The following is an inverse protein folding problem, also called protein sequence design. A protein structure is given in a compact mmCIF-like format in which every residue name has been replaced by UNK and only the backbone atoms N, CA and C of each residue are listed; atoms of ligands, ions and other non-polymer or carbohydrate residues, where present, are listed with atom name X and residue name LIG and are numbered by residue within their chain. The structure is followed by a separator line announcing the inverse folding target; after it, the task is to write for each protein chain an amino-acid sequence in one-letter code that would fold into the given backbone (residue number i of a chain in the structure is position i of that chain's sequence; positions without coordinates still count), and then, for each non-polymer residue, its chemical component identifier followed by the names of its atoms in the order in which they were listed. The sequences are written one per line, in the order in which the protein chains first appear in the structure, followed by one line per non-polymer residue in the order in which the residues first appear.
data_IF_264358687635
#
_entry.id   IF_264358687635
#
_cell.length_a   1.000
_cell.length_b   1.000
_cell.length_c   1.000
_cell.angle_alpha   90.00
_cell.angle_beta   90.00
_cell.angle_gamma   90.00
#
_symmetry.space_group_name_H-M   'P 1'
#
loop_
_entity.id
_entity.type
_entity.pdbx_description
1 polymer ?
#
# COMPACT_ATOMS: atom_id res chain seq x y z
N UNK A 1 -5.35 12.14 -9.34
CA UNK A 1 -4.79 12.31 -7.55
C UNK A 1 -4.34 13.86 -7.49
N UNK A 2 -4.78 14.55 -6.64
CA UNK A 2 -4.54 16.22 -5.87
C UNK A 2 -3.14 16.21 -6.01
N UNK A 3 -2.64 15.52 -5.78
CA UNK A 3 -1.05 15.45 -5.39
C UNK A 3 0.07 15.68 -7.31
N UNK A 4 -0.55 15.20 -7.90
CA UNK A 4 -0.56 15.41 -9.55
C UNK A 4 -0.52 17.00 -9.65
N UNK A 5 -1.58 17.47 -9.14
CA UNK A 5 -2.23 19.33 -9.30
C UNK A 5 -0.85 20.25 -8.69
N UNK A 6 -0.75 19.50 -7.29
CA UNK A 6 0.70 20.28 -6.79
C UNK A 6 2.18 19.84 -7.45
N UNK A 7 2.63 19.13 -8.25
CA UNK A 7 3.58 18.54 -8.75
C UNK A 7 3.69 17.71 -9.90
N UNK A 8 3.53 18.18 -10.63
CA UNK A 8 3.37 17.46 -12.48
C UNK A 8 4.62 16.16 -11.74
N UNK A 9 5.89 16.20 -11.89
CA UNK A 9 6.62 14.99 -11.77
C UNK A 9 6.12 14.02 -10.56
N UNK A 10 5.53 14.16 -9.54
CA UNK A 10 5.13 13.67 -8.77
C UNK A 10 4.69 11.85 -9.04
N UNK A 11 5.41 10.83 -8.74
CA UNK A 11 5.76 9.31 -9.34
C UNK A 11 5.86 9.55 -10.93
N UNK A 12 6.35 10.43 -11.68
CA UNK A 12 6.96 10.39 -13.21
C UNK A 12 7.43 8.97 -13.13
N UNK A 13 8.21 9.04 -12.69
CA UNK A 13 9.26 7.97 -12.45
C UNK A 13 8.66 6.31 -12.16
N UNK A 14 7.51 6.13 -12.25
CA UNK A 14 6.89 5.29 -11.96
C UNK A 14 6.39 4.44 -13.33
N UNK A 15 6.80 3.40 -13.84
CA UNK A 15 6.29 2.70 -14.98
C UNK A 15 4.69 2.21 -15.13
N UNK A 16 3.85 2.24 -15.85
CA UNK A 16 2.85 1.77 -16.12
C UNK A 16 2.63 0.01 -15.70
N UNK A 17 1.56 -0.21 -15.05
CA UNK A 17 1.36 -1.49 -14.74
C UNK A 17 1.16 -2.20 -15.71
N UNK A 18 1.94 -3.24 -16.18
CA UNK A 18 1.49 -4.15 -17.05
C UNK A 18 0.32 -4.85 -17.73
N UNK A 19 0.04 -4.57 -18.64
CA UNK A 19 -1.53 -5.24 -18.61
C UNK A 19 -1.73 -6.67 -18.41
N UNK A 20 -0.95 -7.60 -18.01
CA UNK A 20 -1.24 -9.12 -17.83
C UNK A 20 -1.61 -8.76 -16.02
N UNK A 21 -0.93 -7.92 -15.68
CA UNK A 21 -1.17 -7.44 -14.25
C UNK A 21 -2.76 -6.64 -14.33
N UNK A 22 -2.77 -5.41 -14.98
CA UNK A 22 -4.07 -4.85 -14.66
C UNK A 22 -4.88 -5.44 -14.64
N UNK A 23 -5.22 -6.46 -15.96
CA UNK A 23 -6.65 -7.39 -16.09
C UNK A 23 -6.69 -8.60 -14.12
N UNK A 24 -5.89 -8.46 -13.62
CA UNK A 24 -5.78 -9.21 -12.27
C UNK A 24 -6.46 -8.62 -11.22
N UNK A 25 -6.43 -7.64 -11.52
CA UNK A 25 -6.62 -6.45 -10.49
C UNK A 25 -8.76 -6.40 -10.12
N UNK A 26 -9.37 -6.57 -11.35
CA UNK A 26 -10.78 -7.13 -10.96
C UNK A 26 -11.17 -8.29 -10.16
N UNK A 27 -10.66 -9.60 -11.03
CA UNK A 27 -10.90 -10.79 -10.13
C UNK A 27 -10.99 -10.48 -8.74
N UNK A 28 -9.32 -9.70 -8.18
CA UNK A 28 -8.90 -10.00 -7.08
C UNK A 28 -10.09 -9.22 -5.94
N UNK A 29 -10.27 -8.05 -6.52
CA UNK A 29 -11.24 -7.17 -5.96
C UNK A 29 -12.60 -7.84 -5.69
N UNK A 30 -13.31 -8.77 -6.85
CA UNK A 30 -14.32 -9.81 -6.68
C UNK A 30 -14.29 -10.70 -5.71
N UNK A 31 -13.34 -11.46 -5.73
CA UNK A 31 -12.82 -12.46 -4.50
C UNK A 31 -12.69 -11.85 -3.07
N UNK A 32 -11.89 -10.75 -2.70
CA UNK A 32 -12.17 -10.23 -1.66
C UNK A 32 -13.65 -9.64 -1.65
N UNK A 33 -14.55 -9.21 -2.43
CA UNK A 33 -15.86 -8.79 -1.81
C UNK A 33 -16.47 -10.21 -1.46
N UNK A 34 -16.11 -11.29 -1.81
CA UNK A 34 -17.00 -12.74 -2.14
C UNK A 34 -16.36 -13.30 -0.34
N UNK A 35 -15.41 -12.99 -0.16
CA UNK A 35 -14.73 -13.30 1.45
C UNK A 35 -15.94 -12.08 2.40
N UNK A 36 -16.42 -11.21 2.08
CA UNK A 36 -17.23 -10.21 3.01
C UNK A 36 -16.33 -8.99 3.30
N UNK A 37 -15.45 -8.65 2.70
CA UNK A 37 -14.39 -7.82 3.09
C UNK A 37 -14.81 -6.65 3.08
N UNK A 38 -14.86 -5.60 3.55
CA UNK A 38 -15.09 -4.37 2.77
C UNK A 38 -13.60 -4.04 1.75
N UNK A 39 -14.10 -3.16 0.66
CA UNK A 39 -13.35 -2.36 0.05
C UNK A 39 -13.70 -0.92 -0.23
N UNK A 40 -12.65 -0.11 0.25
CA UNK A 40 -12.99 1.44 -0.05
C UNK A 40 -12.07 1.77 -1.42
N UNK A 41 -13.13 2.37 -2.56
CA UNK A 41 -11.99 2.46 -3.43
C UNK A 41 -13.00 4.21 -3.49
N UNK A 42 -11.44 5.37 -3.12
CA UNK A 42 -12.25 6.74 -3.36
C UNK A 42 -11.64 7.40 -4.55
N UNK A 43 -12.21 7.58 -5.61
CA UNK A 43 -11.34 8.54 -7.00
C UNK A 43 -10.64 9.93 -6.77
N UNK A 44 -9.77 9.93 -7.11
CA UNK A 44 -8.65 11.37 -6.81
C UNK A 44 -7.49 11.47 -5.31
N UNK A 45 -7.74 10.00 -4.68
CA UNK A 45 -7.15 10.42 -3.19
C UNK A 45 -6.64 8.64 -3.40
N UNK A 46 -5.13 8.55 -2.20
CA UNK A 46 -4.44 7.51 -2.35
C UNK A 46 -5.23 6.51 -1.68
N UNK A 47 -5.10 5.46 -1.61
CA UNK A 47 -5.09 4.45 -0.89
C UNK A 47 -4.91 4.79 0.97
N UNK A 48 -3.49 5.37 1.23
CA UNK A 48 -2.70 6.08 2.50
C UNK A 48 -4.07 6.96 2.90
N UNK A 49 -4.21 7.92 2.13
CA UNK A 49 -5.10 9.33 2.63
C UNK A 49 -6.74 8.00 2.78
N UNK A 50 -7.09 7.18 2.21
CA UNK A 50 -8.33 6.72 2.96
C UNK A 50 -7.70 5.87 3.94
N UNK A 51 -6.87 4.95 4.32
CA UNK A 51 -5.92 4.70 5.69
C UNK A 51 -5.76 5.70 6.96
N UNK A 52 -5.20 6.74 6.42
CA UNK A 52 -4.69 7.92 7.05
C UNK A 52 -6.54 8.07 7.99
N UNK A 53 -7.72 8.33 6.85
CA UNK A 53 -8.35 9.19 7.33
C UNK A 53 -9.19 7.85 8.53
N UNK A 54 -9.09 6.75 8.43
CA UNK A 54 -9.38 6.07 9.04
C UNK A 54 -8.68 5.66 10.60
N UNK A 55 -7.32 5.59 10.78
CA UNK A 55 -6.76 5.05 11.50
C UNK A 55 -6.69 6.62 12.45
N UNK A 56 -6.69 7.80 11.94
CA UNK A 56 -7.06 8.66 12.90
C UNK A 56 -8.01 9.19 13.64
N UNK A 57 -9.11 8.43 13.23
CA UNK A 57 -10.22 8.60 13.88
C UNK A 57 -10.52 7.93 15.39
N UNK A 58 -11.27 8.28 16.42
CA UNK A 58 -11.06 8.40 17.46
C UNK A 58 -12.29 7.60 18.15
N UNK A 59 -12.12 5.83 17.58
CA UNK A 59 -13.28 4.90 17.39
C UNK A 59 -13.44 4.23 19.18
N UNK A 60 -12.88 4.59 20.08
CA UNK A 60 -12.90 4.38 21.85
C UNK A 60 -11.37 3.91 22.08
N UNK A 61 -11.78 3.46 23.73
CA UNK A 61 -10.38 3.64 23.64
C UNK A 61 -10.02 1.58 24.11
N UNK A 62 -10.83 0.62 23.43
CA UNK A 62 -10.41 -0.35 23.36
C UNK A 62 -10.09 -0.62 21.81
N UNK A 63 -10.58 0.00 21.00
CA UNK A 63 -10.05 -0.10 19.57
C UNK A 63 -8.42 -0.05 19.05
N UNK A 64 -8.10 -0.96 18.65
CA UNK A 64 -6.40 -0.92 18.11
C UNK A 64 -6.53 -1.10 16.69
N UNK A 65 -6.15 -0.42 16.27
CA UNK A 65 -5.86 -0.59 14.47
C UNK A 65 -4.38 -0.84 14.27
N UNK A 66 -4.62 -2.25 12.74
CA UNK A 66 -3.60 -2.67 12.24
C UNK A 66 -3.47 -2.36 10.77
N UNK A 67 -2.46 -1.34 10.57
CA UNK A 67 -2.32 -1.41 9.24
C UNK A 67 -1.46 -2.20 8.79
N UNK A 68 -1.81 -3.28 7.72
CA UNK A 68 -1.20 -4.09 6.92
C UNK A 68 -0.58 -3.37 5.28
N UNK A 69 0.95 -3.22 5.98
CA UNK A 69 1.53 -2.23 4.21
C UNK A 69 3.03 -2.62 4.42
N UNK A 70 3.51 -2.30 3.23
CA UNK A 70 4.93 -2.18 3.35
C UNK A 70 5.69 -0.94 2.86
N UNK A 71 4.30 0.37 3.06
CA UNK A 71 4.67 1.15 2.84
C UNK A 71 5.46 1.81 4.33
N UNK A 72 6.33 2.88 4.07
CA UNK A 72 7.34 3.42 5.28
C UNK A 72 6.26 4.47 5.61
N UNK A 73 5.81 5.53 4.29
CA UNK A 73 5.21 6.47 4.98
C UNK A 73 3.74 6.87 6.04
N UNK A 74 3.64 5.35 6.01
CA UNK A 74 2.17 5.32 6.70
C UNK A 74 2.78 4.78 8.26
N UNK A 75 4.44 4.85 8.77
CA UNK A 75 5.02 4.89 10.12
C UNK A 75 4.62 6.04 10.07
N UNK A 76 4.26 7.31 9.77
CA UNK A 76 4.19 8.22 10.30
C UNK A 76 2.38 8.27 11.09
N UNK A 77 1.75 7.72 10.90
CA UNK A 77 0.08 7.61 11.92
C UNK A 77 0.36 6.34 13.15
N UNK A 78 1.42 5.73 12.94
CA UNK A 78 1.99 4.88 14.29
C UNK A 78 1.23 5.18 15.96
N UNK A 79 1.01 4.91 16.59
CA UNK A 79 1.14 5.30 17.92
C UNK A 79 0.36 4.21 18.82
N UNK A 80 0.10 4.60 20.02
CA UNK A 80 -0.14 3.80 21.26
C UNK A 80 -1.60 2.72 20.91
N UNK A 81 -2.22 3.48 19.88
CA UNK A 81 -3.64 2.55 19.26
C UNK A 81 -3.60 2.55 18.24
N UNK A 82 -2.47 2.66 17.24
CA UNK A 82 -2.06 2.17 15.40
C UNK A 82 -0.53 1.61 15.23
N UNK A 83 -1.02 0.26 14.76
CA UNK A 83 0.37 -0.46 14.68
C UNK A 83 0.30 -0.46 12.93
N UNK A 84 1.50 -0.36 12.31
CA UNK A 84 1.95 -1.03 10.97
C UNK A 84 2.89 -2.17 11.45
N UNK A 85 1.79 -3.36 10.51
CA UNK A 85 2.78 -5.14 10.17
C UNK A 85 2.97 -4.77 8.29
N UNK A 86 4.72 -5.28 8.08
CA UNK A 86 4.74 -5.69 6.90
C UNK A 86 4.19 -6.63 7.13
N UNK A 87 3.13 -7.07 5.93
CA UNK A 87 2.86 -8.57 5.50
C UNK A 87 4.28 -8.95 4.72
N UNK A 88 5.05 -8.34 3.97
CA UNK A 88 6.24 -9.34 3.72
C UNK A 88 7.34 -9.64 4.64
N UNK A 89 7.66 -9.17 5.55
CA UNK A 89 8.44 -9.51 6.52
C UNK A 89 8.22 -9.56 7.93
N UNK A 90 6.74 -9.85 8.22
CA UNK A 90 5.90 -9.61 9.57
C UNK A 90 6.51 -8.66 10.21
N UNK A 91 7.43 -8.36 10.21
CA UNK A 91 8.08 -6.83 11.14
C UNK A 91 6.54 -5.83 11.69
N UNK A 92 6.69 -6.04 13.03
CA UNK A 92 5.53 -4.73 13.34
C UNK A 92 6.34 -3.87 13.91
N UNK A 93 5.75 -2.54 13.46
CA UNK A 93 6.16 -1.41 13.30
C UNK A 93 5.04 -0.84 14.51
N UNK A 94 5.32 -1.01 16.21
CA UNK A 94 5.07 -0.32 17.03
C UNK A 94 5.63 1.20 17.30
N UNK A 95 5.51 2.47 18.40
CA UNK A 95 5.92 3.03 18.24
C UNK A 95 7.55 2.92 18.71
N UNK A 96 8.09 1.73 19.55
CA UNK A 96 9.02 1.37 19.57
C UNK A 96 10.07 0.58 18.47
N UNK A 97 9.33 -0.24 17.67
CA UNK A 97 9.71 -0.40 16.34
C UNK A 97 9.97 0.63 15.26
N UNK A 98 9.48 1.84 15.43
CA UNK A 98 9.43 2.93 14.21
C UNK A 98 10.65 3.81 14.92
N UNK A 99 10.84 3.86 16.08
CA UNK A 99 12.18 4.29 16.43
C UNK A 99 13.85 3.46 16.27
N UNK A 100 13.12 2.26 16.69
CA UNK A 100 14.40 1.18 16.38
C UNK A 100 14.67 0.98 14.67
N UNK A 101 13.72 1.26 14.04
CA UNK A 101 13.65 1.32 12.47
C UNK A 101 14.62 2.39 11.81
N UNK A 102 13.65 3.90 12.31
CA UNK A 102 14.12 5.00 11.68
C UNK A 102 14.73 6.05 12.22
N UNK A 103 14.82 5.59 14.14
CA UNK A 103 16.12 5.84 15.01
C UNK A 103 15.65 7.40 15.53
N UNK A 104 13.49 8.00 14.93
CA UNK A 104 13.38 8.85 15.62
C UNK A 104 11.74 8.22 15.67
N UNK A 105 10.95 8.77 16.68
CA UNK A 105 9.55 8.55 17.33
C UNK A 105 8.86 8.91 16.38
N UNK A 106 7.37 8.01 15.83
CA UNK A 106 6.62 7.97 14.63
C UNK A 106 5.89 9.66 14.64
N UNK A 107 5.68 10.51 15.28
CA UNK A 107 5.49 12.00 15.15
C UNK A 107 6.40 12.73 14.73
N UNK A 108 7.75 12.40 14.58
CA UNK A 108 8.75 13.04 13.49
C UNK A 108 8.85 12.33 12.20
N UNK A 109 8.13 11.55 11.93
CA UNK A 109 8.48 10.63 10.64
C UNK A 109 8.11 11.60 9.31
N UNK A 110 6.98 12.59 9.28
CA UNK A 110 6.91 13.61 8.47
C UNK A 110 7.75 14.43 8.21
N UNK A 111 8.76 14.76 9.28
CA UNK A 111 9.61 15.48 9.34
C UNK A 111 11.16 15.18 8.55
N UNK A 112 11.12 14.20 9.13
CA UNK A 112 12.29 13.27 8.82
C UNK A 112 11.60 13.02 7.03
N UNK A 113 10.74 12.15 6.45
CA UNK A 113 10.48 11.96 5.44
C UNK A 113 10.47 13.45 4.41
N UNK A 114 10.09 14.81 4.59
CA UNK A 114 10.69 15.91 4.07
C UNK A 114 12.02 16.02 4.16
N UNK A 115 12.45 15.97 4.96
CA UNK A 115 14.39 16.45 4.70
C UNK A 115 14.49 15.40 3.61
N UNK A 116 14.73 13.90 3.90
CA UNK A 116 15.34 12.96 3.28
C UNK A 116 14.18 13.09 1.73
N UNK A 117 13.28 13.44 1.31
CA UNK A 117 12.48 13.06 -0.04
C UNK A 117 11.88 11.68 -0.03
N UNK A 118 11.16 11.37 -1.23
CA UNK A 118 11.30 9.88 -1.76
C UNK A 118 11.47 10.04 -3.30
N UNK A 119 12.73 9.12 -3.73
CA UNK A 119 12.99 8.62 -4.68
C UNK A 119 11.72 8.02 -5.55
N UNK A 120 11.17 7.18 -5.05
CA UNK A 120 9.76 6.33 -5.45
C UNK A 120 9.09 7.20 -5.74
N UNK A 121 8.77 7.76 -5.24
CA UNK A 121 7.19 8.85 -5.54
C UNK A 121 8.08 10.08 -6.20
N UNK A 122 9.18 10.16 -6.38
CA UNK A 122 9.58 11.20 -7.18
C UNK A 122 9.33 12.79 -6.48
N UNK A 123 9.25 12.78 -4.73
CA UNK A 123 9.64 13.78 -4.48
C UNK A 123 10.91 14.23 -3.68
N UNK A 124 11.04 15.72 -4.22
CA UNK A 124 12.24 15.93 -3.70
C UNK A 124 13.03 16.51 -2.46
N UNK A 125 14.04 15.79 -1.98
CA UNK A 125 14.21 15.89 -0.11
C UNK A 125 15.52 17.29 -0.66
N UNK A 126 15.77 17.37 0.54
CA UNK A 126 17.02 18.51 0.72
C UNK A 126 18.46 17.87 0.18
N UNK A 127 18.93 18.47 -0.47
CA UNK A 127 20.20 18.24 -1.47
C UNK A 127 21.35 17.94 -0.30
N UNK A 128 22.03 16.55 -0.39
CA UNK A 128 22.98 16.05 0.91
C UNK A 128 22.39 15.85 2.32
N UNK A 129 21.36 15.57 2.35
CA UNK A 129 20.46 15.76 3.85
C UNK A 129 20.15 14.20 3.54
N UNK A 130 20.69 13.04 4.12
CA UNK A 130 20.46 12.13 4.34
C UNK A 130 19.87 11.49 5.76
N UNK A 131 18.99 10.19 5.68
CA UNK A 131 18.83 9.48 6.71
C UNK A 131 19.64 10.29 8.18
N UNK A 132 20.95 10.08 8.10
CA UNK A 132 21.46 10.24 9.94
C UNK A 132 21.55 11.82 10.19
N UNK A 133 21.76 12.44 8.75
CA UNK A 133 21.56 13.79 8.91
C UNK A 133 19.96 14.30 9.39
N UNK A 134 19.17 13.69 8.62
CA UNK A 134 17.95 14.69 9.02
C UNK A 134 17.53 14.30 10.77
N UNK A 135 18.52 12.94 10.77
CA UNK A 135 17.70 12.63 12.33
C UNK A 135 18.55 13.19 12.99
N UNK A 136 19.79 13.89 12.77
CA UNK A 136 20.74 14.57 13.74
C UNK A 136 20.04 15.63 13.75
N UNK A 137 19.41 16.48 13.13
CA UNK A 137 18.60 17.82 12.53
C UNK A 137 17.14 17.90 13.34
N UNK A 138 16.38 16.99 13.63
CA UNK A 138 15.27 16.55 14.15
C UNK A 138 15.67 16.78 15.79
N UNK A 139 16.84 15.85 15.94
CA UNK A 139 17.20 15.39 17.45
C UNK A 139 17.68 17.06 17.90
N UNK A 140 18.28 18.10 17.17
CA UNK A 140 18.35 18.72 17.76
C UNK A 140 17.59 19.82 17.91
N UNK A 141 16.88 20.33 16.77
CA UNK A 141 15.97 21.52 16.74
C UNK A 141 14.73 21.01 16.91
N UNK A 142 14.26 20.06 17.18
CA UNK A 142 13.31 18.92 17.07
C UNK A 142 12.16 18.95 16.45
N UNK A 143 12.00 19.62 15.14
CA UNK A 143 11.16 19.63 13.98
C UNK A 143 11.79 20.33 12.77
N UNK A 144 10.95 20.33 11.75
CA UNK A 144 11.17 21.01 10.51
C UNK A 144 11.05 22.57 10.34
N UNK A 145 10.04 22.79 11.24
CA UNK A 145 10.40 24.19 11.52
C UNK A 145 10.88 25.22 12.45
N UNK A 146 11.52 24.45 13.19
CA UNK A 146 12.47 24.76 14.17
C UNK A 146 13.81 24.26 13.17
N UNK A 147 14.03 23.99 12.57
CA UNK A 147 14.85 23.53 11.67
C UNK A 147 15.48 24.77 10.22
N UNK A 148 14.04 25.36 9.97
CA UNK A 148 14.16 26.15 9.05
C UNK A 148 14.55 27.50 9.92
N UNK A 149 13.71 27.81 10.76
CA UNK A 149 14.10 28.74 11.95
C UNK A 149 15.63 28.85 12.19
N UNK A 150 16.16 27.93 12.44
CA UNK A 150 17.57 27.73 12.44
C UNK A 150 18.45 28.02 11.74
N UNK A 151 18.14 27.66 10.53
CA UNK A 151 18.93 27.35 9.21
C UNK A 151 20.23 28.41 9.47
N UNK A 152 20.20 29.57 10.12
CA UNK A 152 21.34 30.13 9.83
C UNK A 152 22.96 30.28 11.01
N UNK A 153 21.95 28.91 12.14
CA UNK A 153 22.47 28.51 13.00
C UNK A 153 23.24 26.85 13.09
N UNK A 154 22.60 26.62 11.84
CA UNK A 154 23.19 25.38 10.94
C UNK A 154 24.70 25.67 10.61
N UNK A 155 25.72 24.83 11.02
CA UNK A 155 27.40 24.89 10.21
C UNK A 155 27.52 23.94 8.72
N UNK A 156 28.39 24.46 7.90
CA UNK A 156 28.75 23.81 6.58
C UNK A 156 27.26 23.89 5.62
N UNK A 157 27.84 23.39 4.37
CA UNK A 157 27.02 22.75 3.79
C UNK A 157 25.49 22.60 3.73
N UNK A 158 24.85 22.18 4.98
CA UNK A 158 24.03 21.46 5.46
C UNK A 158 22.65 22.79 5.55
N UNK A 159 23.54 23.92 6.08
CA UNK A 159 23.01 25.67 5.87
C UNK A 159 22.30 25.53 4.62
N UNK A 160 23.23 26.01 3.59
CA UNK A 160 23.59 26.21 2.36
C UNK A 160 22.40 25.52 1.24
N UNK A 161 22.95 23.93 1.89
CA UNK A 161 21.51 23.13 1.13
C UNK A 161 19.96 23.42 1.46
N UNK A 162 19.99 23.76 2.92
CA UNK A 162 18.57 24.02 3.69
C UNK A 162 17.65 25.18 3.09
N UNK A 163 18.21 26.68 2.89
CA UNK A 163 18.02 27.37 2.43
C UNK A 163 18.21 27.48 1.19
N UNK A 164 18.41 26.54 0.13
CA UNK A 164 18.23 26.58 -1.31
C UNK A 164 17.08 25.80 -1.47
N UNK A 165 17.03 24.63 -0.41
CA UNK A 165 15.41 23.86 -0.55
C UNK A 165 14.30 24.46 -0.31
N UNK A 166 14.22 25.63 0.23
CA UNK A 166 12.79 26.03 0.73
C UNK A 166 11.70 25.24 0.16
N UNK A 167 11.25 26.08 -1.27
CA UNK A 167 10.51 25.25 -2.01
C UNK A 167 10.37 24.97 -2.33
N UNK A 168 11.19 23.76 -2.37
CA UNK A 168 11.37 22.13 -2.22
C UNK A 168 10.62 21.31 -1.29
N UNK A 169 11.08 22.00 -0.27
CA UNK A 169 10.54 21.58 1.21
C UNK A 169 9.18 21.63 1.35
N UNK A 170 8.47 23.24 1.07
CA UNK A 170 7.16 23.31 0.74
C UNK A 170 6.16 22.36 -0.50
N UNK A 171 6.78 21.84 -1.36
CA UNK A 171 6.23 20.90 -1.71
C UNK A 171 6.24 19.26 -1.54
N UNK A 172 6.99 19.56 -0.57
CA UNK A 172 7.58 18.03 -0.29
C UNK A 172 6.33 17.35 0.81
N UNK A 173 6.62 18.88 1.63
CA UNK A 173 5.43 18.69 3.08
C UNK A 173 3.97 18.47 2.59
N UNK A 174 3.39 18.95 1.20
CA UNK A 174 2.01 19.23 1.00
C UNK A 174 2.16 17.13 0.21
N UNK A 175 3.03 16.80 -0.33
CA UNK A 175 3.10 15.29 -1.06
C UNK A 175 3.01 14.67 0.00
N UNK A 176 3.66 14.56 0.71
CA UNK A 176 4.19 13.62 1.73
C UNK A 176 3.00 13.21 2.82
N UNK A 177 2.46 14.90 3.20
CA UNK A 177 1.43 15.03 4.30
C UNK A 177 -0.16 14.22 3.92
N UNK A 178 -0.51 12.98 4.42
CA UNK A 178 -1.61 12.47 4.59
C UNK A 178 -2.60 12.67 4.70
N UNK A 179 -3.64 12.92 3.58
CA UNK A 179 -4.95 13.26 3.95
C UNK A 179 -5.66 12.89 4.88
N UNK A 180 -6.22 13.17 5.79
CA UNK A 180 -7.18 12.45 7.11
C UNK A 180 -8.47 12.81 7.26
N UNK A 181 -9.06 13.48 6.46
CA UNK A 181 -10.74 13.98 6.21
C UNK A 181 -10.74 13.87 4.74
N UNK A 182 -10.72 12.70 4.05
CA UNK A 182 -11.13 11.87 2.74
C UNK A 182 -12.64 11.78 3.26
N UNK A 183 -13.71 12.19 1.96
CA UNK A 183 -15.40 11.76 2.68
C UNK A 183 -15.53 10.13 2.59
N UNK A 184 -15.38 9.41 3.65
CA UNK A 184 -15.88 8.06 3.46
C UNK A 184 -16.83 7.61 5.08
N UNK A 185 -17.35 6.80 5.22
CA UNK A 185 -18.40 6.45 5.95
C UNK A 185 -16.92 6.16 6.75
N UNK A 186 -17.02 6.44 8.08
CA UNK A 186 -16.16 6.46 9.44
C UNK A 186 -16.73 5.41 10.28
N UNK A 187 -18.16 4.71 10.37
CA UNK A 187 -18.49 4.16 11.25
C UNK A 187 -18.18 2.16 11.12
N UNK A 188 -17.34 2.33 12.57
CA UNK A 188 -16.96 0.80 12.46
C UNK A 188 -18.09 -0.56 12.13
N UNK A 189 -19.31 0.04 12.75
CA UNK A 189 -20.18 -1.24 12.11
C UNK A 189 -20.46 -1.54 10.70
N UNK A 190 -19.91 -0.70 10.10
CA UNK A 190 -20.14 -0.43 8.35
C UNK A 190 -19.10 -1.45 7.87
N UNK A 191 -18.14 -1.89 8.70
CA UNK A 191 -16.78 -2.43 8.33
C UNK A 191 -16.59 -4.28 8.82
N UNK A 192 -17.33 -4.12 9.53
CA UNK A 192 -17.69 -5.81 10.38
C UNK A 192 -17.44 -6.62 8.89
N UNK A 193 -16.65 -8.00 9.04
CA UNK A 193 -16.60 -8.50 7.60
C UNK A 193 -18.16 -9.12 7.62
N UNK A 194 -18.82 -9.06 6.82
CA UNK A 194 -19.89 -9.76 6.04
C UNK A 194 -19.94 -11.10 5.87
N UNK A 195 -21.35 -11.97 5.79
CA UNK A 195 -21.38 -13.55 5.38
C UNK A 195 -20.64 -13.63 3.78
N UNK A 196 -19.99 -14.51 3.93
CA UNK A 196 -19.21 -14.81 2.76
C UNK A 196 -20.09 -14.86 1.64
N UNK A 197 -19.85 -14.91 0.11
CA UNK A 197 -20.54 -15.90 -0.71
C UNK A 197 -19.88 -16.88 -1.50
N UNK A 198 -20.11 -17.95 -0.64
CA UNK A 198 -19.50 -18.92 -0.59
C UNK A 198 -19.64 -19.34 -2.20
N UNK A 199 -20.59 -18.93 -3.12
CA UNK A 199 -21.12 -19.81 -5.02
C UNK A 199 -19.93 -18.74 -5.18
N UNK A 200 -19.93 -17.75 -5.26
CA UNK A 200 -19.10 -16.56 -6.44
C UNK A 200 -17.54 -17.28 -5.80
N UNK A 201 -17.36 -16.98 -4.02
CA UNK A 201 -15.56 -17.55 -4.10
C UNK A 201 -15.51 -19.08 -4.41
N UNK A 202 -16.03 -20.00 -4.57
CA UNK A 202 -15.83 -21.17 -4.96
C UNK A 202 -15.70 -21.22 -6.89
N UNK A 203 -16.21 -20.58 -7.08
CA UNK A 203 -16.31 -20.34 -8.70
C UNK A 203 -14.95 -19.83 -9.19
N UNK A 204 -14.64 -18.76 -8.40
CA UNK A 204 -13.04 -17.76 -8.41
C UNK A 204 -12.11 -18.49 -8.15
N UNK A 205 -12.14 -19.64 -7.16
CA UNK A 205 -10.86 -20.57 -7.16
C UNK A 205 -10.78 -21.21 -7.69
N UNK A 206 -11.85 -22.07 -8.36
CA UNK A 206 -11.64 -22.66 -9.15
C UNK A 206 -11.44 -22.26 -10.84
N UNK A 207 -11.78 -20.99 -10.90
CA UNK A 207 -11.53 -20.62 -11.94
C UNK A 207 -10.04 -20.27 -12.45
N UNK A 208 -9.64 -19.61 -10.79
CA UNK A 208 -8.32 -19.06 -11.03
C UNK A 208 -6.83 -19.87 -10.35
N UNK A 209 -7.78 -21.19 -10.35
CA UNK A 209 -6.55 -22.62 -9.81
C UNK A 209 -6.17 -21.94 -9.18
N UNK A 210 -6.85 -21.08 -7.49
CA UNK A 210 -6.08 -20.83 -6.57
C UNK A 210 -6.22 -21.82 -5.09
N UNK A 211 -4.69 -22.73 -5.22
CA UNK A 211 -4.96 -23.99 -4.33
C UNK A 211 -4.85 -23.93 -2.99
N UNK A 212 -4.09 -23.11 -2.64
CA UNK A 212 -4.13 -22.54 -1.30
C UNK A 212 -5.17 -21.51 -0.31
N UNK A 213 -5.37 -20.69 -1.32
CA UNK A 213 -7.21 -20.35 -0.85
C UNK A 213 -8.48 -21.31 -0.29
N UNK A 214 -8.11 -22.21 -1.93
CA UNK A 214 -9.05 -23.07 -1.53
C UNK A 214 -8.84 -24.29 -0.60
N UNK A 215 -7.49 -24.66 -0.03
CA UNK A 215 -7.42 -25.28 1.28
C UNK A 215 -7.50 -24.93 2.34
N UNK A 216 -7.26 -23.00 2.34
CA UNK A 216 -7.46 -22.18 3.56
C UNK A 216 -8.90 -22.25 4.05
N UNK A 217 -10.12 -22.17 3.38
CA UNK A 217 -11.31 -22.06 3.22
C UNK A 217 -12.10 -23.03 2.77
N UNK A 218 -11.41 -24.44 2.84
CA UNK A 218 -12.06 -25.51 3.36
C UNK A 218 -13.29 -25.74 2.12
N UNK A 219 -13.12 -25.31 0.65
CA UNK A 219 -13.78 -24.72 -0.33
C UNK A 219 -13.64 -26.38 -0.96
N UNK A 220 -15.21 -26.64 -1.19
CA UNK A 220 -15.52 -27.94 -1.88
C UNK A 220 -15.28 -27.96 -3.06
N UNK A 221 -14.45 -28.63 -4.06
CA UNK A 221 -14.05 -28.51 -5.39
C UNK A 221 -15.37 -29.07 -5.79
N UNK A 222 -16.28 -27.49 -6.13
CA UNK A 222 -17.10 -27.99 -7.22
C UNK A 222 -16.98 -28.80 -8.72
N UNK A 223 -16.92 -30.05 -8.50
CA UNK A 223 -16.51 -30.96 -9.50
C UNK A 223 -17.92 -30.60 -10.41
N UNK A 224 -17.24 -29.43 -11.18
CA UNK A 224 -18.23 -29.94 -12.62
C UNK A 224 -18.26 -30.92 -13.36
N UNK A 225 -18.92 -31.83 -13.17
CA UNK A 225 -19.84 -32.98 -14.05
C UNK A 225 -19.32 -32.89 -15.42
N UNK A 226 -18.19 -32.60 -15.89
CA UNK A 226 -17.83 -32.64 -17.13
C UNK A 226 -17.89 -33.99 -17.54
N UNK A 227 -19.34 -34.52 -17.58
CA UNK A 227 -19.78 -35.58 -18.25
C UNK A 227 -19.60 -35.56 -19.31
N UNK A 228 -18.34 -34.71 -20.05
CA UNK A 228 -18.17 -35.14 -21.70
C UNK A 228 -17.26 -36.34 -21.78
N UNK A 229 -18.34 -37.79 -21.95
CA UNK A 229 -17.53 -38.69 -22.21
C UNK A 229 -16.41 -38.70 -23.55
N UNK A 230 -15.10 -38.49 -23.00
CA UNK A 230 -13.90 -37.81 -24.10
C UNK A 230 -13.81 -38.99 -24.40
N UNK A 231 -14.27 -39.26 -25.90
CA UNK A 231 -13.95 -41.00 -26.51
C UNK A 231 -12.40 -40.30 -27.04
N UNK A 232 -11.75 -41.28 -26.11
CA UNK A 232 -9.95 -41.56 -26.97
C UNK A 232 -10.42 -42.56 -28.39
N UNK A 233 -9.80 -42.24 -29.46
CA UNK A 233 -9.76 -43.19 -30.21
C UNK A 233 -7.96 -43.39 -30.21
N UNK A 234 -7.90 -44.83 -29.83
CA UNK A 234 -6.54 -45.10 -30.25
C UNK A 234 -5.98 -45.36 -31.84
N UNK A 235 -4.90 -44.41 -32.56
CA UNK A 235 -4.88 -44.59 -33.72
C UNK A 235 -3.57 -45.90 -33.39
N UNK A 236 -4.13 -47.17 -34.42
CA UNK A 236 -3.17 -48.27 -34.07
C UNK A 236 -1.71 -48.65 -35.45
N UNK A 237 -2.60 -47.92 -36.46
CA UNK A 237 -2.06 -47.78 -37.88
C UNK A 237 -1.78 -46.75 -38.49
N UNK A 238 -1.31 -46.94 -39.50
CA UNK A 238 -0.95 -45.58 -40.74
C UNK A 238 -2.28 -45.37 -41.44
N UNK A 239 -3.27 -46.49 -41.47
CA UNK A 239 -4.41 -45.92 -42.01
C UNK A 239 -5.31 -44.81 -41.59
N UNK A 240 -5.64 -45.46 -40.02
CA UNK A 240 -6.60 -44.47 -38.89
C UNK A 240 -6.04 -43.25 -39.55
N UNK A 241 -4.44 -42.99 -38.96
CA UNK A 241 -4.30 -42.20 -39.65
C UNK A 241 -4.54 -41.21 -40.42
N UNK A 242 -4.53 -41.33 -41.27
CA UNK A 242 -4.56 -41.07 -43.09
C UNK A 242 -6.01 -40.91 -42.68
N UNK A 243 -7.02 -41.18 -42.66
CA UNK A 243 -8.33 -41.00 -42.32
C UNK A 243 -9.27 -39.63 -41.05
N UNK A 244 -8.11 -39.52 -40.19
CA UNK A 244 -8.05 -38.52 -39.62
C UNK A 244 -7.56 -37.38 -39.99
N UNK A 245 -6.62 -36.95 -40.91
CA UNK A 245 -6.00 -36.06 -41.23
C UNK A 245 -6.63 -35.72 -42.86
N UNK A 246 -7.51 -36.51 -43.39
CA UNK A 246 -8.25 -36.33 -44.48
C UNK A 246 -9.87 -35.67 -44.18
N UNK A 247 -9.93 -35.23 -42.86
CA UNK A 247 -11.19 -34.87 -42.15
C UNK A 247 -11.11 -33.15 -42.04
#
# INVERSE_FOLDING_TARGET
NFRHEIYDQYKANRSSMPVELSEQVPPIIELIKSMGIKILQVPHVEADDVIATLATKKYGNDIHILISSGDKDLAQLVNDKVTLINSMDEKILDPKGVVKKFGIPPEKIFDYLVLVGDKSDNIPGVDKVGPKTAISLIEKYNNLESIIDNIDNIKGKVSDNLSKSIDSIDIAKKLIKLKSDVEIDTKLKNYIISTKDEETLSNLVTKYQLKSLSDSFKIKKVTQNINSKKSYNIINNESDLKDILSR
#
